data_IF_548955426406
#
_entry.id   IF_548955426406
#
_cell.length_a   1.000
_cell.length_b   1.000
_cell.length_c   1.000
_cell.angle_alpha   90.00
_cell.angle_beta   90.00
_cell.angle_gamma   90.00
#
_symmetry.space_group_name_H-M   'P 1'
#
loop_
_entity.id
_entity.type
_entity.pdbx_description
1 polymer ?
#
# COMPACT_ATOMS: atom_id res chain seq x y z
N UNK A 1 -51.65 12.13 -48.51
CA UNK A 1 -50.10 11.50 -49.32
C UNK A 1 -49.64 11.32 -47.78
N UNK A 2 -48.77 10.39 -47.35
CA UNK A 2 -47.79 9.82 -47.88
C UNK A 2 -46.86 10.49 -47.54
N UNK A 3 -45.68 10.44 -46.43
CA UNK A 3 -44.20 9.47 -46.24
C UNK A 3 -43.41 10.20 -46.48
N UNK A 4 -42.09 10.49 -46.28
CA UNK A 4 -41.43 9.50 -45.28
C UNK A 4 -40.28 9.99 -44.23
N UNK A 5 -40.30 9.60 -43.05
CA UNK A 5 -39.23 9.80 -42.08
C UNK A 5 -38.26 8.98 -42.37
N UNK A 6 -37.02 9.48 -42.42
CA UNK A 6 -36.15 9.20 -42.37
C UNK A 6 -34.88 8.67 -41.36
N UNK A 7 -34.92 7.44 -41.03
CA UNK A 7 -34.19 6.90 -39.51
C UNK A 7 -32.91 6.32 -40.10
N UNK A 8 -31.68 7.03 -39.95
CA UNK A 8 -30.33 6.15 -40.18
C UNK A 8 -30.04 5.52 -38.65
N UNK A 9 -30.41 4.31 -38.81
CA UNK A 9 -29.55 3.22 -38.06
C UNK A 9 -27.85 2.83 -38.66
N UNK A 10 -27.17 3.85 -37.25
CA UNK A 10 -25.64 2.70 -37.28
C UNK A 10 -25.50 1.61 -36.63
N UNK A 11 -25.55 0.66 -37.31
CA UNK A 11 -25.24 -0.90 -36.88
C UNK A 11 -23.48 -1.04 -36.39
N UNK A 12 -23.47 -0.62 -35.07
CA UNK A 12 -21.84 -1.00 -34.78
C UNK A 12 -21.58 -2.96 -34.70
N UNK A 13 -20.95 -3.09 -35.48
CA UNK A 13 -20.09 -4.18 -35.87
C UNK A 13 -20.04 -4.95 -34.45
N UNK A 14 -20.15 -5.62 -34.09
CA UNK A 14 -20.00 -6.68 -32.79
C UNK A 14 -19.16 -7.65 -33.22
N UNK A 15 -17.60 -7.33 -33.63
CA UNK A 15 -17.19 -8.65 -33.62
C UNK A 15 -17.31 -9.49 -32.06
N UNK A 16 -17.89 -10.77 -31.92
CA UNK A 16 -17.71 -11.35 -31.23
C UNK A 16 -16.35 -11.80 -30.96
N UNK A 17 -15.33 -11.85 -30.49
CA UNK A 17 -13.89 -13.03 -30.88
C UNK A 17 -14.41 -14.39 -29.91
N UNK A 18 -14.24 -15.20 -29.94
CA UNK A 18 -13.86 -16.63 -29.77
C UNK A 18 -13.67 -16.68 -28.56
N UNK A 19 -14.14 -16.76 -27.01
CA UNK A 19 -13.96 -16.95 -25.95
C UNK A 19 -12.69 -18.23 -26.00
N UNK A 20 -11.71 -17.98 -25.85
CA UNK A 20 -10.66 -18.95 -25.46
C UNK A 20 -10.95 -19.17 -24.13
N UNK A 21 -11.12 -20.60 -23.46
CA UNK A 21 -11.72 -21.22 -22.47
C UNK A 21 -10.54 -21.19 -21.45
N UNK A 22 -10.08 -20.28 -21.36
CA UNK A 22 -9.16 -20.08 -19.99
C UNK A 22 -9.22 -20.55 -18.93
N UNK A 23 -8.38 -21.50 -18.78
CA UNK A 23 -8.26 -22.31 -17.58
C UNK A 23 -7.55 -21.88 -16.64
N UNK A 24 -8.17 -21.33 -15.40
CA UNK A 24 -7.74 -20.32 -14.69
C UNK A 24 -7.33 -21.88 -13.84
N UNK A 25 -6.34 -22.38 -14.19
CA UNK A 25 -5.36 -23.54 -12.68
C UNK A 25 -5.37 -22.29 -11.97
N UNK A 26 -6.65 -22.18 -11.12
CA UNK A 26 -6.17 -21.80 -9.67
C UNK A 26 -5.21 -22.83 -8.67
N UNK A 27 -3.79 -22.63 -9.20
CA UNK A 27 -2.92 -22.68 -7.59
C UNK A 27 -3.33 -22.29 -6.55
N UNK A 28 -4.49 -22.37 -6.18
CA UNK A 28 -4.52 -22.79 -4.52
C UNK A 28 -3.17 -23.71 -4.34
N UNK A 29 -2.04 -22.99 -4.07
CA UNK A 29 -1.18 -22.76 -3.07
C UNK A 29 -1.87 -23.20 -1.92
N UNK A 30 -1.67 -24.23 -1.09
CA UNK A 30 -2.46 -24.61 0.19
C UNK A 30 -1.93 -23.59 0.94
N UNK A 31 -2.52 -22.73 1.92
CA UNK A 31 -2.00 -22.00 2.60
C UNK A 31 -1.52 -22.29 3.74
N UNK A 32 0.32 -23.04 3.44
CA UNK A 32 0.67 -23.94 4.49
C UNK A 32 0.33 -23.32 5.57
N UNK A 33 0.15 -23.65 6.83
CA UNK A 33 0.32 -22.89 8.26
C UNK A 33 1.41 -23.00 8.35
N UNK A 34 2.16 -21.89 8.29
CA UNK A 34 3.78 -21.85 8.56
C UNK A 34 3.45 -21.13 10.30
N UNK A 35 4.11 -22.07 11.00
CA UNK A 35 4.47 -22.16 12.84
C UNK A 35 4.55 -20.37 12.62
N UNK A 36 4.04 -20.22 13.47
CA UNK A 36 4.44 -18.87 14.53
C UNK A 36 5.77 -18.93 14.36
N UNK A 37 6.52 -17.48 14.04
CA UNK A 37 7.79 -16.86 13.26
C UNK A 37 8.61 -16.11 14.17
N UNK A 38 9.23 -16.39 14.86
CA UNK A 38 10.49 -14.97 15.46
C UNK A 38 11.30 -13.92 15.16
N UNK A 39 10.80 -14.61 13.35
CA UNK A 39 11.67 -13.92 11.92
C UNK A 39 10.64 -12.49 11.99
N UNK A 40 11.79 -11.48 12.22
CA UNK A 40 10.96 -9.99 11.56
C UNK A 40 11.63 -9.82 10.53
N UNK A 41 10.25 -8.69 9.94
CA UNK A 41 10.02 -8.39 8.17
C UNK A 41 10.25 -6.92 7.92
N UNK A 42 10.81 -6.59 8.11
CA UNK A 42 10.66 -5.02 7.20
C UNK A 42 9.30 -4.88 6.19
N UNK A 43 8.49 -3.88 6.60
CA UNK A 43 7.54 -3.38 5.85
C UNK A 43 7.63 -1.97 5.59
N UNK A 44 6.94 -1.61 4.24
CA UNK A 44 6.60 -0.41 4.06
C UNK A 44 5.32 -0.40 3.19
N UNK A 45 4.53 0.48 3.39
CA UNK A 45 3.48 1.03 2.91
C UNK A 45 4.00 1.26 0.84
N UNK A 46 2.97 0.25 -0.13
CA UNK A 46 3.33 0.89 -1.34
C UNK A 46 2.89 2.45 -1.42
N UNK A 47 3.74 3.12 -2.48
CA UNK A 47 3.52 4.06 -2.31
C UNK A 47 3.92 4.78 -3.92
N UNK A 48 3.48 5.66 -4.28
CA UNK A 48 4.10 6.23 -6.00
C UNK A 48 5.61 6.44 -6.37
N UNK A 49 6.43 6.53 -5.21
CA UNK A 49 7.63 6.89 -5.76
C UNK A 49 8.52 5.94 -4.91
N UNK A 50 9.31 5.43 -5.50
CA UNK A 50 10.18 4.04 -4.97
C UNK A 50 11.23 5.26 -3.89
N UNK A 51 11.99 4.75 -2.76
CA UNK A 51 13.61 5.10 -2.73
C UNK A 51 14.55 5.54 -3.46
N UNK A 52 14.49 4.28 -4.62
CA UNK A 52 15.28 4.68 -5.73
C UNK A 52 15.36 5.65 -6.30
N UNK A 53 13.84 5.94 -6.83
CA UNK A 53 13.52 6.93 -7.84
C UNK A 53 14.01 8.37 -6.85
N UNK A 54 13.52 8.28 -5.48
CA UNK A 54 13.90 9.94 -5.02
C UNK A 54 15.45 9.83 -4.64
N UNK A 55 16.44 8.64 -4.49
CA UNK A 55 17.42 9.11 -4.26
C UNK A 55 17.79 8.92 -3.08
N UNK A 56 16.93 8.19 -2.30
CA UNK A 56 17.17 7.91 -0.74
C UNK A 56 17.83 6.10 -0.71
N UNK A 57 18.14 5.45 -1.76
CA UNK A 57 18.57 4.29 -1.20
C UNK A 57 18.38 3.90 -2.52
N UNK A 58 20.12 2.89 -3.04
CA UNK A 58 20.29 2.23 -4.83
C UNK A 58 19.93 0.81 -4.07
N UNK A 59 19.57 0.22 -2.19
CA UNK A 59 19.51 -1.28 -2.19
C UNK A 59 17.95 -1.39 -1.55
N UNK A 60 17.61 -0.44 -0.49
CA UNK A 60 16.22 -0.32 0.39
C UNK A 60 15.54 0.11 -0.73
N UNK A 61 14.42 -1.29 -0.66
CA UNK A 61 12.92 -1.27 -1.05
C UNK A 61 12.32 -0.48 0.24
N UNK A 62 11.12 0.56 -0.58
CA UNK A 62 10.46 1.27 -0.10
C UNK A 62 10.17 2.21 -0.73
N UNK A 63 8.48 2.56 -0.22
CA UNK A 63 8.04 4.25 -0.79
C UNK A 63 7.91 5.52 -0.17
N UNK A 64 7.84 6.29 -1.14
CA UNK A 64 7.10 7.83 -0.67
C UNK A 64 5.84 7.66 -1.06
N UNK A 65 4.66 8.31 -0.40
CA UNK A 65 3.44 8.66 -0.72
C UNK A 65 3.59 10.28 -0.66
N UNK A 66 2.62 10.69 -1.31
CA UNK A 66 2.04 12.23 -1.73
C UNK A 66 0.73 12.27 -1.28
N UNK A 67 0.39 12.98 -0.37
CA UNK A 67 -0.99 13.14 -0.03
C UNK A 67 -1.59 14.46 -0.28
N UNK A 68 -2.20 15.49 -1.71
CA UNK A 68 -1.78 16.95 -2.17
C UNK A 68 -3.01 17.79 -1.51
N UNK A 69 -4.24 16.97 -0.47
CA UNK A 69 -5.09 17.83 -0.27
C UNK A 69 -6.08 17.35 0.91
N UNK A 70 -6.32 17.76 1.76
CA UNK A 70 -6.94 17.71 2.79
C UNK A 70 -8.61 16.44 2.90
N UNK A 71 -9.17 16.49 1.80
CA UNK A 71 -10.12 15.82 1.71
C UNK A 71 -10.11 14.28 0.95
N UNK A 72 -8.75 14.06 0.34
CA UNK A 72 -8.17 12.78 0.51
C UNK A 72 -8.59 11.61 1.49
N UNK A 73 -8.49 9.76 1.24
CA UNK A 73 -8.34 9.45 1.88
C UNK A 73 -7.97 7.92 0.85
N UNK A 74 -6.74 7.86 1.34
CA UNK A 74 -5.85 6.78 0.45
C UNK A 74 -5.28 5.48 1.41
N UNK A 75 -5.93 4.18 1.18
CA UNK A 75 -5.14 3.10 1.13
C UNK A 75 -4.06 2.69 0.76
N UNK A 76 -3.16 2.40 1.20
CA UNK A 76 -1.88 1.41 0.65
C UNK A 76 -1.86 0.23 1.42
N UNK A 77 -1.38 -0.95 0.54
CA UNK A 77 -0.68 -2.10 1.08
C UNK A 77 0.51 -2.05 1.47
N UNK A 78 0.90 -2.53 2.73
CA UNK A 78 1.77 -2.72 3.85
C UNK A 78 2.37 -4.35 2.96
N UNK A 79 3.74 -3.69 2.18
CA UNK A 79 4.18 -5.07 1.67
C UNK A 79 5.79 -5.63 2.38
N UNK A 80 6.16 -7.13 2.49
CA UNK A 80 7.80 -6.83 2.72
C UNK A 80 8.06 -7.89 1.70
N UNK A 81 9.65 -7.66 1.43
CA UNK A 81 10.49 -8.84 0.78
C UNK A 81 10.13 -9.99 1.17
N UNK A 82 9.54 -11.11 0.78
CA UNK A 82 9.72 -12.39 0.89
C UNK A 82 10.75 -13.24 0.62
N UNK A 83 11.12 -14.26 0.96
CA UNK A 83 12.56 -14.77 0.47
C UNK A 83 12.38 -15.57 -0.43
N UNK A 84 11.73 -15.62 -1.87
CA UNK A 84 10.90 -16.41 -2.59
C UNK A 84 10.39 -15.46 -3.38
N UNK A 85 11.08 -14.33 -3.30
CA UNK A 85 10.71 -13.09 -4.49
C UNK A 85 11.46 -13.50 -5.55
N UNK A 86 10.71 -13.66 -6.51
CA UNK A 86 11.05 -13.63 -8.21
C UNK A 86 10.10 -12.80 -8.69
N UNK A 87 10.34 -11.88 -9.47
CA UNK A 87 9.47 -10.97 -10.42
C UNK A 87 8.33 -9.73 -9.63
N UNK A 88 8.66 -9.26 -8.89
CA UNK A 88 8.55 -7.69 -7.87
C UNK A 88 7.46 -7.56 -7.30
N UNK A 89 6.38 -8.77 -7.03
CA UNK A 89 5.46 -8.31 -5.99
C UNK A 89 5.59 -9.04 -4.42
N UNK A 90 5.80 -7.69 -3.71
CA UNK A 90 5.62 -8.25 -2.66
C UNK A 90 4.61 -8.74 -1.70
N UNK A 91 5.01 -9.40 -0.68
CA UNK A 91 3.79 -9.70 0.24
C UNK A 91 3.02 -9.30 0.71
N UNK A 92 1.94 -8.43 0.86
CA UNK A 92 0.87 -7.57 1.19
C UNK A 92 0.68 -8.21 2.30
N UNK A 93 1.05 -7.57 3.65
CA UNK A 93 1.17 -8.36 4.97
C UNK A 93 0.23 -7.06 5.73
N UNK A 94 -0.91 -6.65 4.86
CA UNK A 94 -1.80 -5.24 5.62
C UNK A 94 -1.92 -4.13 4.41
N UNK A 95 -2.35 -2.65 5.51
CA UNK A 95 -2.69 -1.92 4.86
C UNK A 95 -2.54 -0.62 5.24
N UNK A 96 -2.25 0.68 5.18
CA UNK A 96 -2.24 1.29 6.20
C UNK A 96 -2.78 2.91 5.18
N UNK A 97 -3.93 3.26 6.21
CA UNK A 97 -5.01 4.30 5.71
C UNK A 97 -4.33 5.74 6.06
N UNK A 98 -4.25 6.22 5.14
CA UNK A 98 -4.04 8.12 5.22
C UNK A 98 -5.38 8.82 4.93
N UNK A 99 -5.39 9.88 5.95
CA UNK A 99 -6.75 10.35 5.71
C UNK A 99 -6.74 12.02 6.79
N UNK A 100 -7.24 13.16 6.45
CA UNK A 100 -7.06 14.09 7.70
C UNK A 100 -8.25 14.67 8.18
N UNK A 101 -8.07 14.89 9.53
CA UNK A 101 -9.31 14.43 10.28
C UNK A 101 -9.00 16.11 11.30
N UNK A 102 -10.00 16.82 11.34
CA UNK A 102 -9.75 18.59 12.56
C UNK A 102 -7.83 18.79 12.93
N UNK A 103 -7.36 19.63 11.87
CA UNK A 103 -6.50 19.50 11.14
C UNK A 103 -5.17 18.85 11.61
N UNK A 104 -5.47 17.50 11.62
CA UNK A 104 -4.33 16.37 11.62
C UNK A 104 -4.39 15.71 10.84
N UNK A 105 -2.79 15.16 10.14
CA UNK A 105 -2.82 14.16 9.24
C UNK A 105 -2.81 13.18 10.10
N UNK A 106 -3.29 11.46 9.62
CA UNK A 106 -3.97 10.48 10.70
C UNK A 106 -3.13 9.23 9.70
N UNK A 107 -2.26 8.15 10.12
CA UNK A 107 -2.00 7.26 9.74
C UNK A 107 -2.62 6.17 9.99
N UNK A 108 -3.07 5.22 9.67
CA UNK A 108 -3.87 3.81 10.32
C UNK A 108 -3.69 2.82 9.79
N UNK A 109 -2.21 2.34 10.99
CA UNK A 109 -2.07 0.74 10.00
C UNK A 109 -3.14 -0.42 10.32
N UNK A 110 -3.39 -1.70 9.57
CA UNK A 110 -3.63 -2.44 10.00
C UNK A 110 -2.96 -3.90 9.14
N UNK A 111 -2.37 -4.92 10.21
CA UNK A 111 -1.85 -5.84 9.90
C UNK A 111 -2.83 -6.49 9.28
N UNK A 112 -2.83 -7.45 8.27
CA UNK A 112 -3.87 -8.69 7.93
C UNK A 112 -3.88 -10.02 8.56
N UNK A 113 -4.89 -10.37 8.85
CA UNK A 113 -4.86 -12.26 9.41
C UNK A 113 -3.63 -13.14 9.22
N UNK A 114 -3.00 -13.32 10.18
CA UNK A 114 -1.19 -14.27 10.10
C UNK A 114 -0.14 -12.84 10.16
N UNK A 115 -0.47 -12.10 10.65
CA UNK A 115 1.14 -10.79 10.83
C UNK A 115 0.22 -9.98 12.14
N UNK A 116 1.48 -9.74 12.28
CA UNK A 116 1.53 -8.65 13.44
C UNK A 116 2.07 -7.87 13.59
N UNK A 117 2.45 -6.53 14.09
CA UNK A 117 3.31 -5.46 14.10
C UNK A 117 3.68 -5.25 15.48
N UNK A 118 5.36 -5.15 15.13
CA UNK A 118 6.19 -5.33 16.73
C UNK A 118 6.64 -4.04 16.60
N UNK A 119 6.75 -3.09 15.67
CA UNK A 119 6.49 -1.71 15.43
C UNK A 119 6.12 -0.71 14.38
N UNK A 120 6.06 0.20 14.74
CA UNK A 120 5.58 1.03 13.20
C UNK A 120 6.26 2.40 13.81
N UNK A 121 6.75 2.87 12.32
CA UNK A 121 7.44 4.52 12.09
C UNK A 121 6.77 5.08 11.03
N UNK A 122 6.77 6.59 11.40
CA UNK A 122 5.63 7.32 10.29
C UNK A 122 7.23 8.67 10.07
N UNK A 123 7.05 8.60 8.87
CA UNK A 123 7.87 9.79 8.14
C UNK A 123 6.57 10.63 7.85
N UNK A 124 5.95 12.18 8.19
CA UNK A 124 5.18 13.02 7.73
C UNK A 124 5.23 14.27 7.57
N UNK A 125 5.68 15.28 6.52
CA UNK A 125 6.16 16.28 6.81
C UNK A 125 5.79 17.11 5.36
N UNK A 126 5.73 17.97 5.14
CA UNK A 126 5.44 18.86 4.46
C UNK A 126 7.16 19.40 3.17
N UNK A 127 8.49 18.32 3.75
CA UNK A 127 9.31 18.64 3.30
C UNK A 127 9.83 17.42 2.74
N UNK A 128 10.38 17.10 1.30
CA UNK A 128 10.61 15.80 0.52
C UNK A 128 11.99 14.64 2.45
N UNK A 129 11.91 13.80 1.89
CA UNK A 129 12.17 12.91 3.33
C UNK A 129 13.58 12.93 2.78
N UNK A 130 14.76 13.18 3.86
CA UNK A 130 16.41 12.86 3.52
C UNK A 130 16.79 11.60 3.66
N UNK A 131 16.19 10.81 4.28
CA UNK A 131 16.92 9.44 4.80
C UNK A 131 15.24 8.93 4.50
N UNK A 132 15.99 6.88 4.32
CA UNK A 132 14.83 6.26 4.10
C UNK A 132 14.75 5.61 5.36
N UNK A 133 15.55 5.61 6.03
CA UNK A 133 16.23 5.01 7.77
C UNK A 133 14.93 5.38 8.78
N UNK A 134 14.03 4.37 9.40
CA UNK A 134 12.85 4.37 9.68
C UNK A 134 13.31 5.00 11.58
N UNK A 135 14.71 4.53 11.82
CA UNK A 135 14.94 5.06 12.79
C UNK A 135 15.10 6.91 12.97
N UNK A 136 15.45 7.72 11.51
CA UNK A 136 15.62 8.97 11.93
C UNK A 136 14.31 9.78 11.99
N UNK A 137 13.25 8.88 12.02
CA UNK A 137 11.45 9.50 11.56
C UNK A 137 11.11 10.27 12.94
N UNK A 138 10.43 10.88 13.15
CA UNK A 138 9.68 12.09 14.45
C UNK A 138 8.94 10.57 15.14
N UNK A 139 8.38 9.81 14.30
CA UNK A 139 7.19 9.38 15.01
C UNK A 139 6.94 7.75 15.09
N UNK A 140 7.50 6.71 16.42
CA UNK A 140 7.69 5.60 16.97
C UNK A 140 6.31 4.86 17.46
N UNK A 141 6.20 3.81 17.14
CA UNK A 141 5.56 2.91 18.49
C UNK A 141 6.07 1.70 18.42
N UNK A 142 6.74 1.31 19.76
CA UNK A 142 6.96 -0.43 19.88
C UNK A 142 5.71 -0.92 20.24
N UNK A 143 5.34 -2.11 19.94
CA UNK A 143 4.25 -2.58 19.79
C UNK A 143 4.29 -4.23 20.46
N UNK A 144 3.20 -4.96 20.84
CA UNK A 144 3.81 -6.04 21.46
C UNK A 144 2.28 -6.80 20.43
N UNK A 145 3.08 -7.20 19.38
CA UNK A 145 2.18 -8.19 18.50
C UNK A 145 0.95 -7.65 17.98
N UNK A 146 0.37 -6.31 18.06
CA UNK A 146 -0.18 -5.50 17.62
C UNK A 146 -0.75 -5.77 15.81
N UNK A 147 -2.50 -6.08 15.78
CA UNK A 147 -2.76 -5.75 14.71
C UNK A 147 -3.41 -4.76 13.68
N UNK A 148 -3.58 -3.47 14.91
CA UNK A 148 -3.60 -2.54 14.41
C UNK A 148 -2.49 -1.29 15.40
N UNK A 149 -2.21 -0.30 14.36
CA UNK A 149 -1.64 0.84 15.48
C UNK A 149 -2.42 2.07 14.61
N UNK A 150 -1.95 3.43 15.02
CA UNK A 150 -2.29 5.01 14.81
C UNK A 150 -1.36 5.71 15.01
N UNK A 151 -1.14 6.79 14.23
CA UNK A 151 -0.50 8.05 14.21
C UNK A 151 -1.75 9.52 13.72
N UNK A 152 -1.24 10.33 14.72
CA UNK A 152 -1.95 11.75 14.44
C UNK A 152 -1.21 12.66 14.48
N UNK A 153 -0.76 13.50 13.40
CA UNK A 153 0.44 14.68 12.92
C UNK A 153 -0.33 16.11 12.92
N UNK A 154 0.13 16.88 13.58
CA UNK A 154 -0.26 18.13 12.91
C UNK A 154 0.95 18.61 11.81
N UNK A 155 0.40 18.57 10.39
CA UNK A 155 0.57 19.30 9.38
C UNK A 155 -0.26 20.19 8.47
N UNK A 156 0.47 21.25 8.82
CA UNK A 156 -0.23 22.86 8.20
C UNK A 156 -0.32 22.49 6.87
N UNK A 157 0.92 22.50 6.00
CA UNK A 157 0.99 22.88 4.75
C UNK A 157 1.19 21.77 4.12
N UNK A 158 0.41 21.55 2.47
CA UNK A 158 0.78 20.51 1.90
C UNK A 158 1.81 20.60 0.59
N UNK A 159 1.95 19.73 -0.30
CA UNK A 159 1.85 18.22 -0.14
C UNK A 159 2.51 17.40 1.28
N UNK A 160 2.17 16.51 2.08
CA UNK A 160 2.78 16.06 2.78
C UNK A 160 3.14 14.68 2.13
N UNK A 161 4.28 14.99 2.35
CA UNK A 161 5.51 13.17 1.80
C UNK A 161 5.38 12.46 3.47
N UNK A 162 4.87 11.24 2.84
CA UNK A 162 4.70 10.14 3.82
C UNK A 162 5.81 9.24 3.44
N UNK A 163 6.12 8.19 4.61
CA UNK A 163 6.65 6.92 4.64
C UNK A 163 6.16 6.18 6.00
N UNK A 164 5.47 4.97 5.17
CA UNK A 164 4.71 4.58 6.48
C UNK A 164 5.82 2.98 6.80
N UNK A 165 6.59 2.66 7.76
CA UNK A 165 7.11 1.47 8.04
C UNK A 165 6.49 0.29 8.65
N UNK A 166 6.33 -0.83 9.19
CA UNK A 166 5.99 -1.38 10.16
C UNK A 166 7.38 -2.63 10.48
N UNK A 167 7.62 -2.93 11.58
CA UNK A 167 8.58 -4.58 11.40
C UNK A 167 7.08 -5.49 11.76
N UNK A 168 7.22 -6.44 11.02
CA UNK A 168 6.15 -7.33 11.06
C UNK A 168 6.78 -8.84 11.82
N UNK A 169 6.00 -9.51 12.25
CA UNK A 169 5.68 -11.36 12.69
C UNK A 169 4.80 -11.90 11.40
N UNK A 170 5.45 -13.22 11.47
CA UNK A 170 3.89 -14.19 11.08
C UNK A 170 3.38 -14.79 12.50
N UNK A 171 2.02 -14.37 12.58
CA UNK A 171 1.40 -15.18 14.12
C UNK A 171 1.10 -16.43 13.62
N UNK A 172 0.88 -17.20 12.66
CA UNK A 172 0.12 -18.39 11.79
C UNK A 172 0.75 -19.09 10.99
#
# INVERSE_FOLDING_TARGET
MLLFTLVTFLSAACNSDPLEDINIRSTKEPISQQAPTAKKYMSFALGEISFFEAGLSEVQWGWINKYDKKDDTMSWSLLIRDEHYVDGDGLNVGEVLFYYLNGKFVAEFHARKGFAMMETNLYASHEKPGSWDPATFSMHHKLTRSTVDRFSVYVMQFPIYVIAHATIVRTQ
#
